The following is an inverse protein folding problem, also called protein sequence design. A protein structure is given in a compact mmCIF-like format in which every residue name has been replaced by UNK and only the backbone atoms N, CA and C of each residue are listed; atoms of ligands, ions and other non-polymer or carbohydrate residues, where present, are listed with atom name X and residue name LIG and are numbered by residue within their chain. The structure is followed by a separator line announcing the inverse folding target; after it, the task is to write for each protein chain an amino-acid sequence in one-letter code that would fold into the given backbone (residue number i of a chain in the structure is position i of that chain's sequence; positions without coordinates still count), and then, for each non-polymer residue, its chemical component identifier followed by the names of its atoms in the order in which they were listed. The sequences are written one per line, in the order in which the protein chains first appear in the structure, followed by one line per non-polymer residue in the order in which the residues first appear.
data_IF_817616129403
#
_entry.id   IF_817616129403
#
_cell.length_a   1.000
_cell.length_b   1.000
_cell.length_c   1.000
_cell.angle_alpha   90.00
_cell.angle_beta   90.00
_cell.angle_gamma   90.00
#
_symmetry.space_group_name_H-M   'P 1'
#
loop_
_entity.id
_entity.type
_entity.pdbx_description
1 polymer ?
#
# COMPACT_ATOMS: atom_id res chain seq x y z
N UNK A 1 -11.14 -24.01 -36.00
CA UNK A 1 -12.10 -22.67 -35.32
C UNK A 1 -11.84 -22.83 -33.88
N UNK A 2 -11.41 -21.81 -33.35
CA UNK A 2 -11.32 -22.00 -32.12
C UNK A 2 -12.25 -20.82 -31.57
N UNK A 3 -13.36 -21.99 -30.58
CA UNK A 3 -14.38 -21.06 -29.79
C UNK A 3 -14.33 -19.87 -29.08
N UNK A 4 -13.62 -19.88 -28.26
CA UNK A 4 -13.05 -18.96 -27.78
C UNK A 4 -11.66 -18.30 -28.39
N UNK A 5 -11.85 -16.92 -28.41
CA UNK A 5 -11.01 -15.87 -28.73
C UNK A 5 -9.67 -15.76 -27.47
N UNK A 6 -8.27 -15.16 -28.01
CA UNK A 6 -7.63 -15.24 -27.20
C UNK A 6 -7.20 -15.13 -25.84
N UNK A 7 -7.77 -13.26 -25.36
CA UNK A 7 -7.82 -13.08 -24.50
C UNK A 7 -8.99 -13.34 -22.82
N UNK A 8 -10.00 -14.29 -24.01
CA UNK A 8 -10.81 -15.04 -22.86
C UNK A 8 -10.33 -16.54 -22.49
N UNK A 9 -9.37 -16.63 -23.06
CA UNK A 9 -9.18 -18.35 -23.01
C UNK A 9 -7.77 -18.08 -22.09
N UNK A 10 -6.80 -16.63 -22.09
CA UNK A 10 -5.78 -15.98 -21.29
C UNK A 10 -6.76 -16.44 -19.90
N UNK A 11 -7.95 -15.38 -19.58
CA UNK A 11 -8.56 -14.93 -18.38
C UNK A 11 -9.28 -16.58 -17.53
N UNK A 12 -9.76 -17.18 -18.55
CA UNK A 12 -10.06 -18.76 -17.75
C UNK A 12 -8.78 -19.33 -17.47
N UNK A 13 -8.09 -19.57 -18.03
CA UNK A 13 -6.39 -20.09 -17.81
C UNK A 13 -6.13 -18.95 -16.35
N UNK A 14 -6.53 -18.10 -15.99
CA UNK A 14 -6.18 -16.93 -15.26
C UNK A 14 -6.92 -17.74 -13.87
N UNK A 15 -8.15 -17.56 -14.24
CA UNK A 15 -9.30 -18.26 -13.12
C UNK A 15 -8.80 -19.88 -12.92
N UNK A 16 -8.36 -20.31 -13.52
CA UNK A 16 -7.84 -21.92 -13.49
C UNK A 16 -7.09 -21.83 -12.18
N UNK A 17 -6.02 -20.96 -12.46
CA UNK A 17 -4.67 -20.77 -11.54
C UNK A 17 -5.14 -20.37 -10.63
N UNK A 18 -5.98 -19.39 -10.43
CA UNK A 18 -6.55 -18.80 -9.06
C UNK A 18 -6.93 -19.80 -7.95
N UNK A 19 -8.32 -20.67 -8.69
CA UNK A 19 -8.70 -21.81 -8.19
C UNK A 19 -8.46 -22.68 -7.21
N UNK A 20 -7.52 -23.39 -8.51
CA UNK A 20 -6.69 -25.18 -8.93
C UNK A 20 -5.25 -24.84 -8.03
N UNK A 21 -4.54 -23.83 -8.86
CA UNK A 21 -3.02 -23.87 -8.73
C UNK A 21 -2.79 -23.46 -7.30
N UNK A 22 -3.30 -21.71 -6.98
CA UNK A 22 -2.38 -20.88 -5.99
C UNK A 22 -2.82 -22.15 -4.53
N UNK A 23 -4.03 -22.38 -4.68
CA UNK A 23 -4.19 -23.73 -3.00
C UNK A 23 -2.82 -24.37 -2.87
N UNK A 24 -2.28 -24.86 -4.20
CA UNK A 24 -1.36 -26.15 -4.16
C UNK A 24 -0.22 -25.36 -3.54
N UNK A 25 0.14 -24.62 -4.20
CA UNK A 25 1.41 -24.21 -3.59
C UNK A 25 1.53 -23.12 -2.28
N UNK A 26 0.67 -23.05 -1.56
CA UNK A 26 0.58 -21.87 -0.33
C UNK A 26 1.06 -20.47 -0.04
N UNK A 27 1.19 -20.12 -1.46
CA UNK A 27 2.17 -19.07 -1.34
C UNK A 27 1.99 -17.86 -0.21
N UNK A 28 0.97 -17.56 0.25
CA UNK A 28 0.78 -16.63 1.75
C UNK A 28 1.30 -16.88 2.78
N UNK A 29 0.77 -18.19 3.08
CA UNK A 29 2.01 -18.88 4.65
C UNK A 29 3.04 -18.56 3.94
N UNK A 30 3.81 -19.12 3.03
CA UNK A 30 5.50 -19.01 2.45
C UNK A 30 6.07 -17.81 2.65
N UNK A 31 5.05 -16.62 2.42
CA UNK A 31 5.63 -15.11 2.57
C UNK A 31 5.46 -14.77 3.94
N UNK A 32 5.00 -15.43 4.95
CA UNK A 32 4.79 -14.64 6.29
C UNK A 32 5.26 -16.13 6.92
N UNK A 33 6.49 -16.56 6.39
CA UNK A 33 7.56 -17.39 7.37
C UNK A 33 8.75 -16.47 7.76
N UNK A 34 9.25 -17.15 8.49
CA UNK A 34 10.78 -16.25 9.08
C UNK A 34 10.53 -15.19 9.98
N UNK A 35 9.22 -14.67 10.46
CA UNK A 35 9.01 -13.57 11.68
C UNK A 35 9.25 -14.38 12.95
N UNK A 36 9.96 -13.19 14.11
CA UNK A 36 10.21 -13.65 15.22
C UNK A 36 8.93 -12.70 15.92
N UNK A 37 8.65 -13.23 16.89
CA UNK A 37 7.92 -12.40 17.93
C UNK A 37 8.30 -12.21 19.37
N UNK A 38 8.00 -11.22 20.32
CA UNK A 38 7.62 -11.34 21.58
C UNK A 38 6.07 -12.01 22.23
N UNK A 39 6.29 -13.04 23.09
CA UNK A 39 5.59 -13.24 24.06
C UNK A 39 5.40 -13.12 25.68
N UNK A 40 4.04 -12.52 25.71
CA UNK A 40 4.01 -12.16 26.96
C UNK A 40 4.75 -13.57 27.98
N UNK A 41 5.52 -13.05 29.19
CA UNK A 41 5.75 -14.07 30.20
C UNK A 41 4.32 -14.79 31.20
N UNK A 42 4.27 -16.04 31.53
CA UNK A 42 3.23 -16.58 32.16
C UNK A 42 3.70 -15.70 33.36
N UNK A 43 2.09 -15.85 34.05
CA UNK A 43 1.80 -15.41 35.61
C UNK A 43 2.82 -15.91 36.59
N UNK A 44 3.35 -17.29 36.29
CA UNK A 44 4.29 -17.94 37.01
C UNK A 44 5.95 -17.26 36.79
N UNK A 45 6.21 -16.83 35.65
CA UNK A 45 7.26 -16.30 35.64
C UNK A 45 7.26 -14.82 35.37
N UNK A 46 6.63 -14.18 35.95
CA UNK A 46 6.37 -13.05 35.75
C UNK A 46 6.57 -13.18 37.89
N UNK A 47 5.86 -14.13 38.79
CA UNK A 47 6.28 -14.01 39.76
C UNK A 47 7.89 -14.84 40.36
N UNK A 48 8.39 -15.59 39.39
CA UNK A 48 9.76 -16.00 39.71
C UNK A 48 10.48 -14.85 39.32
N UNK A 49 10.47 -14.10 38.63
CA UNK A 49 11.27 -12.80 38.36
C UNK A 49 11.02 -11.60 39.06
N UNK A 50 9.63 -11.20 40.26
CA UNK A 50 9.89 -10.26 40.74
C UNK A 50 10.29 -11.63 42.38
N UNK A 51 10.72 -12.91 42.49
CA UNK A 51 11.55 -13.29 43.61
C UNK A 51 10.48 -13.39 44.81
N UNK A 52 8.72 -13.57 44.20
CA UNK A 52 8.00 -14.32 44.95
C UNK A 52 7.84 -15.45 45.41
N UNK A 53 7.85 -16.28 46.38
CA UNK A 53 7.73 -17.93 46.20
C UNK A 53 6.28 -18.05 45.71
N UNK A 54 6.52 -19.19 45.11
CA UNK A 54 5.11 -19.98 44.49
C UNK A 54 4.14 -19.38 44.96
N UNK A 55 2.98 -19.92 45.06
CA UNK A 55 1.26 -19.87 45.97
C UNK A 55 1.54 -21.63 46.07
N UNK A 56 2.43 -22.53 47.05
CA UNK A 56 2.13 -23.95 47.18
C UNK A 56 0.67 -24.17 47.24
N UNK A 57 -0.24 -24.60 46.52
CA UNK A 57 -1.77 -25.20 46.90
C UNK A 57 -1.89 -25.35 48.03
N UNK A 58 -1.85 -25.29 49.51
CA UNK A 58 -2.76 -25.78 49.98
C UNK A 58 -3.72 -25.24 50.75
N UNK A 59 -4.71 -25.75 50.56
CA UNK A 59 -6.20 -25.59 51.28
C UNK A 59 -6.44 -24.54 52.67
N UNK A 60 -7.00 -23.43 52.25
CA UNK A 60 -7.88 -23.02 52.77
C UNK A 60 -8.87 -22.59 52.49
N UNK A 61 -10.01 -23.02 52.75
CA UNK A 61 -11.27 -22.84 52.36
C UNK A 61 -11.86 -21.80 53.45
N UNK A 62 -11.57 -20.47 53.55
CA UNK A 62 -12.56 -19.15 54.08
C UNK A 62 -12.86 -18.23 52.76
N UNK A 63 -14.10 -18.15 53.00
CA UNK A 63 -14.82 -17.23 51.91
C UNK A 63 -14.16 -15.64 52.01
N UNK A 64 -13.75 -15.22 50.68
CA UNK A 64 -14.55 -13.64 50.52
C UNK A 64 -14.07 -13.79 48.62
N UNK A 65 -14.71 -13.26 48.45
CA UNK A 65 -15.40 -12.64 47.26
C UNK A 65 -14.08 -12.08 46.36
N UNK A 66 -13.50 -13.44 45.58
CA UNK A 66 -12.23 -13.55 45.15
C UNK A 66 -12.42 -12.79 43.81
N UNK A 67 -12.34 -11.23 43.50
CA UNK A 67 -11.67 -10.60 42.81
C UNK A 67 -10.28 -10.81 43.05
N UNK A 68 -9.99 -11.73 41.38
CA UNK A 68 -8.59 -12.10 41.02
C UNK A 68 -7.72 -10.64 41.39
N UNK A 69 -7.22 -10.47 42.37
CA UNK A 69 -6.33 -9.68 42.67
C UNK A 69 -5.12 -9.86 41.88
N UNK A 70 -4.69 -9.11 40.64
CA UNK A 70 -4.65 -8.50 39.05
C UNK A 70 -2.61 -8.62 39.62
N UNK A 71 -1.89 -9.16 39.62
CA UNK A 71 -0.52 -9.54 39.66
C UNK A 71 0.55 -8.36 39.36
N UNK A 72 0.81 -7.37 40.23
CA UNK A 72 1.44 -6.28 39.80
C UNK A 72 2.93 -6.42 39.92
N UNK A 73 3.42 -6.21 38.48
CA UNK A 73 4.83 -6.40 38.85
C UNK A 73 5.51 -5.13 39.29
N UNK A 74 6.67 -5.77 40.36
CA UNK A 74 7.45 -4.82 40.76
C UNK A 74 8.24 -3.72 39.31
N UNK A 75 8.61 -2.73 39.51
CA UNK A 75 9.53 -1.93 38.90
C UNK A 75 10.91 -2.43 38.34
N UNK A 76 11.26 -2.68 39.80
CA UNK A 76 12.59 -3.47 39.53
C UNK A 76 13.15 -4.59 39.15
N UNK A 77 11.46 -5.66 38.79
CA UNK A 77 11.24 -6.86 38.44
C UNK A 77 11.92 -6.91 36.73
N UNK A 78 13.38 -7.76 36.54
CA UNK A 78 13.51 -7.92 35.26
C UNK A 78 12.74 -9.15 34.72
N UNK A 79 11.36 -8.70 33.85
CA UNK A 79 10.55 -9.80 33.70
C UNK A 79 11.15 -9.85 32.04
N UNK A 80 11.41 -11.03 31.92
CA UNK A 80 12.57 -11.76 30.29
C UNK A 80 10.66 -11.92 29.84
N UNK A 81 10.85 -11.12 28.36
CA UNK A 81 9.64 -11.26 27.25
C UNK A 81 10.61 -12.56 26.47
N UNK A 82 9.44 -13.49 26.31
CA UNK A 82 10.11 -14.98 25.80
C UNK A 82 10.08 -14.66 23.95
N UNK A 83 11.20 -14.91 23.46
CA UNK A 83 11.58 -14.41 21.86
C UNK A 83 11.52 -15.84 21.00
N UNK A 84 10.25 -15.60 19.83
CA UNK A 84 10.57 -17.01 19.40
C UNK A 84 9.51 -17.02 17.92
N UNK A 85 10.11 -17.86 17.00
CA UNK A 85 9.82 -18.14 15.99
C UNK A 85 8.06 -18.07 15.51
N UNK A 86 7.44 -17.34 14.99
CA UNK A 86 6.68 -17.42 14.32
C UNK A 86 5.70 -18.53 13.58
N UNK A 87 5.15 -19.37 13.59
CA UNK A 87 4.69 -20.51 12.46
C UNK A 87 3.57 -20.04 11.53
N UNK A 88 3.70 -21.19 10.51
CA UNK A 88 2.72 -20.31 9.38
C UNK A 88 1.33 -20.16 10.20
N UNK A 89 0.57 -21.61 10.90
CA UNK A 89 -0.12 -21.46 11.39
C UNK A 89 -1.29 -20.61 12.22
N UNK A 90 -0.15 -19.50 13.18
CA UNK A 90 -0.35 -18.49 13.84
C UNK A 90 -1.01 -17.36 13.29
N UNK A 91 -0.79 -17.35 12.21
CA UNK A 91 -1.17 -16.19 11.65
C UNK A 91 -2.57 -16.70 10.66
N UNK A 92 -3.25 -17.74 10.72
CA UNK A 92 -4.37 -18.02 10.08
C UNK A 92 -5.73 -17.25 11.31
N UNK A 93 -5.27 -17.46 12.36
CA UNK A 93 -6.39 -17.27 13.40
C UNK A 93 -6.30 -15.54 13.41
N UNK A 94 -5.15 -14.55 12.68
CA UNK A 94 -5.18 -13.09 12.98
C UNK A 94 -6.45 -12.42 11.79
N UNK A 95 -6.78 -11.56 12.44
CA UNK A 95 -8.25 -10.54 11.13
C UNK A 95 -7.72 -10.11 10.48
N UNK A 96 -8.67 -10.16 8.98
CA UNK A 96 -7.65 -9.96 7.95
C UNK A 96 -6.59 -11.03 7.12
N UNK A 97 -6.91 -12.26 7.70
CA UNK A 97 -5.57 -13.52 7.31
C UNK A 97 -6.31 -13.57 5.53
N UNK A 98 -7.81 -13.76 4.94
CA UNK A 98 -8.08 -14.11 3.94
C UNK A 98 -8.04 -12.90 3.24
N UNK A 99 -8.00 -11.89 3.20
CA UNK A 99 -7.79 -10.51 2.63
C UNK A 99 -6.72 -10.57 2.13
N UNK A 100 -5.29 -11.00 3.08
CA UNK A 100 -3.99 -11.18 2.79
C UNK A 100 -3.70 -11.99 1.85
N UNK A 101 -4.48 -13.15 1.78
CA UNK A 101 -4.63 -14.27 0.83
C UNK A 101 -4.62 -14.02 -0.20
N UNK A 102 -5.90 -13.50 -0.26
CA UNK A 102 -6.68 -13.12 -1.85
C UNK A 102 -5.84 -11.87 -2.22
N UNK A 103 -5.51 -11.06 -1.68
CA UNK A 103 -4.27 -9.54 -2.24
C UNK A 103 -3.13 -10.81 -2.69
N UNK A 104 -2.15 -11.48 -2.14
CA UNK A 104 -1.02 -11.87 -2.88
C UNK A 104 -1.67 -12.97 -4.04
N UNK A 105 -3.20 -13.79 -4.11
CA UNK A 105 -3.28 -14.46 -5.12
C UNK A 105 -3.59 -13.83 -6.12
N UNK A 106 -4.53 -13.04 -5.79
CA UNK A 106 -5.27 -12.05 -7.10
C UNK A 106 -3.94 -11.18 -7.72
N UNK A 107 -3.19 -10.72 -7.34
CA UNK A 107 -1.80 -9.82 -7.58
C UNK A 107 -1.10 -10.63 -8.65
N UNK A 108 -0.53 -12.18 -8.07
CA UNK A 108 0.08 -12.99 -8.91
C UNK A 108 -0.43 -13.33 -10.08
N UNK A 109 -1.90 -13.54 -10.06
CA UNK A 109 -2.85 -13.82 -11.08
C UNK A 109 -2.97 -12.69 -12.10
N UNK A 110 -3.21 -11.73 -11.62
CA UNK A 110 -2.93 -10.34 -12.32
C UNK A 110 -1.88 -10.09 -13.03
N UNK A 111 -1.25 -10.04 -12.65
CA UNK A 111 0.18 -9.57 -12.97
C UNK A 111 0.75 -11.06 -14.69
N UNK A 112 0.30 -12.30 -13.50
CA UNK A 112 0.52 -13.39 -15.26
C UNK A 112 -0.44 -13.38 -16.09
N UNK A 113 -1.69 -13.05 -15.89
CA UNK A 113 -2.16 -13.01 -16.77
C UNK A 113 -1.85 -11.72 -17.69
N UNK A 114 -1.43 -10.34 -17.31
CA UNK A 114 -1.29 -9.35 -18.37
C UNK A 114 0.19 -9.96 -18.94
N UNK A 115 1.27 -10.58 -17.98
CA UNK A 115 2.38 -11.16 -18.77
C UNK A 115 2.37 -11.79 -20.34
N UNK A 116 1.17 -12.90 -20.12
CA UNK A 116 0.89 -13.76 -20.76
C UNK A 116 0.51 -13.01 -22.37
N UNK A 117 -0.39 -11.80 -22.13
CA UNK A 117 -1.10 -10.74 -22.57
C UNK A 117 0.01 -10.22 -23.47
N UNK A 118 1.02 -9.82 -22.54
CA UNK A 118 2.20 -8.93 -24.12
C UNK A 118 3.25 -9.89 -24.31
N UNK A 119 3.75 -11.08 -23.57
CA UNK A 119 4.68 -11.81 -24.05
C UNK A 119 4.70 -12.42 -25.54
N UNK A 120 2.68 -12.46 -25.94
CA UNK A 120 2.46 -13.11 -27.22
C UNK A 120 2.17 -12.05 -28.18
N UNK A 121 2.77 -12.19 -29.15
CA UNK A 121 2.59 -10.77 -29.90
C UNK A 121 1.16 -10.84 -30.48
N UNK A 122 0.80 -9.90 -31.11
CA UNK A 122 -0.71 -9.61 -32.32
C UNK A 122 -0.29 -10.72 -33.20
N UNK A 123 0.75 -11.55 -33.79
CA UNK A 123 -0.35 -11.78 -34.70
C UNK A 123 -0.50 -13.42 -34.43
N UNK A 124 0.25 -13.68 -33.22
CA UNK A 124 -0.40 -15.22 -32.82
C UNK A 124 -1.65 -15.28 -32.09
N UNK A 125 -2.28 -14.04 -31.76
CA UNK A 125 -3.68 -13.74 -31.13
C UNK A 125 -4.68 -14.26 -31.78
N UNK A 126 -5.65 -16.13 -31.88
CA UNK A 126 -6.29 -16.45 -32.30
C UNK A 126 -7.42 -15.03 -32.02
N UNK A 127 -8.11 -14.79 -33.36
CA UNK A 127 -9.74 -14.08 -33.37
C UNK A 127 -10.36 -15.70 -33.26
N UNK A 128 -11.31 -15.20 -31.92
CA UNK A 128 -12.25 -16.59 -31.88
C UNK A 128 -13.51 -15.65 -32.71
N UNK A 129 -14.50 -16.44 -33.27
CA UNK A 129 -15.87 -15.86 -34.02
C UNK A 129 -16.71 -15.51 -33.23
N UNK A 130 -16.45 -15.46 -31.86
CA UNK A 130 -17.91 -15.22 -30.97
C UNK A 130 -17.46 -13.91 -30.30
N UNK A 131 -16.72 -13.07 -30.61
CA UNK A 131 -16.69 -11.55 -29.30
C UNK A 131 -15.46 -11.08 -30.30
N UNK A 132 -15.72 -9.47 -30.96
CA UNK A 132 -15.31 -8.48 -31.11
C UNK A 132 -13.81 -8.35 -30.75
N UNK A 133 -12.94 -8.98 -31.13
CA UNK A 133 -11.65 -8.55 -29.89
C UNK A 133 -11.21 -7.84 -29.66
N UNK A 134 -12.09 -6.41 -29.38
CA UNK A 134 -11.04 -5.08 -29.29
C UNK A 134 -11.12 -5.30 -27.81
N UNK A 135 -11.50 -5.83 -26.97
CA UNK A 135 -11.63 -5.93 -25.64
C UNK A 135 -10.31 -6.44 -24.88
N UNK A 136 -9.89 -5.71 -24.23
CA UNK A 136 -8.37 -6.50 -23.71
C UNK A 136 -8.55 -7.58 -22.40
N UNK A 137 -9.46 -8.02 -22.23
CA UNK A 137 -9.38 -9.05 -20.90
C UNK A 137 -8.39 -8.73 -19.54
N UNK A 138 -7.30 -7.90 -20.04
CA UNK A 138 -6.34 -8.03 -18.64
C UNK A 138 -5.97 -7.01 -18.45
N UNK A 139 -6.68 -5.86 -18.82
CA UNK A 139 -7.04 -4.86 -18.58
C UNK A 139 -8.03 -4.55 -17.43
N UNK A 140 -9.07 -5.48 -17.72
CA UNK A 140 -10.12 -6.16 -16.64
C UNK A 140 -9.70 -6.16 -15.09
N UNK A 141 -8.60 -7.28 -15.64
CA UNK A 141 -7.99 -7.72 -14.09
C UNK A 141 -7.23 -6.45 -13.99
N UNK A 142 -6.81 -5.68 -14.23
CA UNK A 142 -6.12 -4.87 -13.28
C UNK A 142 -6.75 -3.93 -12.97
N UNK A 143 -7.82 -3.30 -13.23
CA UNK A 143 -9.28 -3.10 -12.69
C UNK A 143 -9.46 -3.16 -11.61
N UNK A 144 -10.16 -4.45 -12.04
CA UNK A 144 -10.77 -5.16 -10.38
C UNK A 144 -9.43 -5.33 -9.45
N UNK A 145 -8.05 -5.21 -9.92
CA UNK A 145 -7.11 -5.13 -8.55
C UNK A 145 -7.01 -3.92 -8.15
N UNK A 146 -7.08 -3.13 -8.58
CA UNK A 146 -7.30 -1.64 -8.04
C UNK A 146 -8.69 -1.26 -6.85
N UNK A 147 -9.45 -1.80 -7.83
CA UNK A 147 -10.79 -1.85 -6.95
C UNK A 147 -10.71 -2.64 -5.54
N UNK A 148 -10.10 -4.42 -5.67
CA UNK A 148 -10.14 -4.52 -4.49
C UNK A 148 -8.97 -4.43 -3.74
N UNK A 149 -8.32 -3.52 -4.08
CA UNK A 149 -7.02 -2.58 -3.24
C UNK A 149 -7.49 -1.54 -2.59
N UNK A 150 -8.60 -0.62 -3.15
CA UNK A 150 -9.03 0.19 -2.47
C UNK A 150 -10.27 -0.05 -2.04
N UNK A 151 -10.91 -1.23 -2.05
CA UNK A 151 -12.33 -1.42 -1.33
C UNK A 151 -11.61 -1.98 0.17
N UNK A 152 -10.44 -2.89 0.25
CA UNK A 152 -9.70 -3.21 1.33
C UNK A 152 -9.12 -1.88 2.18
N UNK A 153 -8.55 -1.66 1.26
CA UNK A 153 -8.35 -0.07 2.15
C UNK A 153 -9.45 0.67 2.30
N UNK A 154 -10.44 1.41 2.16
CA UNK A 154 -11.53 1.67 2.56
C UNK A 154 -12.13 0.81 3.90
N UNK A 155 -12.33 -0.18 3.80
CA UNK A 155 -12.15 -1.40 4.98
C UNK A 155 -11.38 -1.32 6.36
N UNK A 156 -10.29 -1.04 6.18
CA UNK A 156 -9.42 -0.83 7.22
C UNK A 156 -9.69 0.42 7.81
N UNK A 157 -9.40 1.80 7.33
CA UNK A 157 -10.10 2.85 7.09
C UNK A 157 -10.97 3.27 8.14
N UNK A 158 -12.09 2.57 7.73
CA UNK A 158 -13.83 2.45 8.37
C UNK A 158 -13.67 1.92 9.86
N UNK A 159 -12.66 0.66 10.06
CA UNK A 159 -12.59 0.20 11.24
C UNK A 159 -11.72 1.48 12.44
N UNK A 160 -11.41 2.00 11.52
CA UNK A 160 -10.41 3.15 12.12
C UNK A 160 -11.14 4.93 12.54
N UNK A 161 -12.55 4.77 12.20
CA UNK A 161 -13.23 5.54 12.33
C UNK A 161 -13.56 5.94 13.81
N UNK A 162 -13.67 4.55 14.44
CA UNK A 162 -14.32 4.78 16.01
C UNK A 162 -13.98 5.54 17.26
N UNK A 163 -12.32 6.09 17.20
CA UNK A 163 -12.11 7.26 18.16
C UNK A 163 -11.91 8.24 17.69
N UNK A 164 -12.34 9.54 18.40
CA UNK A 164 -12.80 10.60 17.92
C UNK A 164 -11.42 11.29 17.70
N UNK A 165 -10.21 11.16 18.20
CA UNK A 165 -8.66 11.47 17.57
C UNK A 165 -8.12 10.96 15.89
N UNK A 166 -8.98 9.94 16.20
CA UNK A 166 -8.93 8.85 14.42
C UNK A 166 -9.02 9.46 13.56
N UNK A 167 -11.07 10.08 13.82
CA UNK A 167 -11.71 10.98 13.15
C UNK A 167 -11.42 12.34 12.99
N UNK A 168 -10.55 13.12 13.36
CA UNK A 168 -10.38 14.24 12.91
C UNK A 168 -8.96 14.13 12.29
N UNK A 169 -8.39 13.42 12.27
CA UNK A 169 -6.60 13.27 11.46
C UNK A 169 -7.53 12.85 9.95
N UNK A 170 -8.71 11.93 9.80
CA UNK A 170 -8.69 11.43 8.74
C UNK A 170 -9.78 12.34 7.82
N UNK A 171 -10.36 13.46 8.50
CA UNK A 171 -10.92 14.75 8.03
C UNK A 171 -9.62 15.56 7.59
N UNK A 172 -8.80 15.53 8.10
CA UNK A 172 -8.22 16.77 8.15
C UNK A 172 -7.11 16.54 6.90
N UNK A 173 -6.43 15.00 6.53
CA UNK A 173 -5.92 14.69 5.71
C UNK A 173 -6.82 14.66 4.47
N UNK A 174 -7.92 14.00 4.10
CA UNK A 174 -9.09 14.66 3.48
C UNK A 174 -9.51 15.69 2.98
N UNK A 175 -9.29 16.90 3.84
CA UNK A 175 -9.09 18.04 3.56
C UNK A 175 -7.76 18.52 3.01
N UNK A 176 -6.81 18.35 3.22
CA UNK A 176 -5.49 18.87 2.68
C UNK A 176 -5.56 18.22 1.40
N UNK A 177 -5.36 16.57 0.77
CA UNK A 177 -6.41 16.18 -0.62
C UNK A 177 -6.89 16.84 -1.54
N UNK A 178 -8.03 17.32 -0.91
CA UNK A 178 -9.00 17.94 -1.41
C UNK A 178 -8.47 19.04 -2.20
N UNK A 179 -7.68 20.07 -1.28
CA UNK A 179 -7.05 21.33 -1.22
C UNK A 179 -6.27 21.12 -2.87
N UNK A 180 -5.15 19.96 -2.34
CA UNK A 180 -3.97 19.62 -2.80
C UNK A 180 -4.58 19.10 -4.97
N UNK A 181 -5.78 18.37 -4.53
CA UNK A 181 -7.03 18.59 -5.71
C UNK A 181 -7.12 19.63 -6.49
N UNK A 182 -7.58 20.59 -5.85
CA UNK A 182 -8.12 21.80 -6.41
C UNK A 182 -7.27 22.60 -6.94
N UNK A 183 -5.76 23.03 -6.22
CA UNK A 183 -4.94 23.27 -6.58
C UNK A 183 -4.32 22.58 -8.28
N UNK A 184 -4.44 21.57 -8.37
CA UNK A 184 -3.40 20.70 -9.58
C UNK A 184 -4.94 20.56 -10.58
N UNK A 185 -5.97 21.08 -10.27
CA UNK A 185 -7.22 20.87 -11.45
C UNK A 185 -7.15 22.00 -11.54
N UNK A 186 -6.54 23.50 -11.18
CA UNK A 186 -6.74 24.78 -11.42
C UNK A 186 -5.82 25.01 -12.31
N UNK A 187 -4.45 24.80 -11.68
CA UNK A 187 -3.29 24.72 -12.39
C UNK A 187 -2.96 24.91 -13.55
N UNK A 188 -2.35 25.25 -14.28
CA UNK A 188 -1.90 25.13 -15.86
C UNK A 188 -0.95 23.92 -16.08
N UNK A 189 -1.28 23.49 -17.03
CA UNK A 189 -0.25 22.57 -17.33
C UNK A 189 1.23 22.43 -17.22
N UNK A 190 1.54 23.96 -17.31
CA UNK A 190 3.00 24.16 -17.12
C UNK A 190 3.38 23.93 -15.64
N UNK A 191 2.57 23.92 -14.63
CA UNK A 191 2.86 23.52 -13.23
C UNK A 191 2.69 21.93 -13.20
N UNK A 192 1.29 21.62 -13.59
CA UNK A 192 1.60 20.25 -13.15
C UNK A 192 0.88 19.50 -14.13
N UNK A 193 1.30 18.18 -14.87
CA UNK A 193 0.92 17.68 -16.28
C UNK A 193 -0.10 16.83 -16.09
N UNK A 194 -1.22 17.08 -16.03
CA UNK A 194 -2.40 15.80 -15.82
C UNK A 194 -3.36 15.91 -16.93
N UNK A 195 -3.32 16.79 -17.93
CA UNK A 195 -4.24 16.66 -19.53
C UNK A 195 -5.47 17.23 -19.28
N UNK A 196 -5.96 17.47 -18.33
CA UNK A 196 -7.07 18.07 -17.07
C UNK A 196 -7.81 19.32 -17.81
N UNK A 197 -6.94 20.16 -18.18
CA UNK A 197 -7.45 21.28 -19.41
C UNK A 197 -7.67 20.89 -20.47
N UNK A 198 -7.20 20.03 -21.31
CA UNK A 198 -7.73 19.62 -22.76
C UNK A 198 -9.15 18.97 -22.24
N UNK A 199 -9.49 18.19 -21.43
CA UNK A 199 -10.50 17.53 -21.25
C UNK A 199 -11.68 18.44 -20.73
N UNK A 200 -11.14 19.32 -20.31
CA UNK A 200 -12.55 20.27 -20.01
C UNK A 200 -12.73 21.26 -20.85
N UNK A 201 -12.07 21.52 -21.88
CA UNK A 201 -11.72 22.43 -22.66
C UNK A 201 -13.36 23.07 -23.37
N UNK A 202 -14.03 21.78 -23.71
CA UNK A 202 -15.65 22.07 -24.42
C UNK A 202 -16.11 21.73 -23.36
N UNK A 203 -16.07 21.93 -22.15
CA UNK A 203 -17.35 21.99 -20.92
C UNK A 203 -18.10 23.59 -20.85
N UNK A 204 -19.01 23.31 -20.47
CA UNK A 204 -19.91 24.76 -20.10
C UNK A 204 -18.98 25.13 -18.56
N UNK A 205 -18.73 26.36 -18.38
CA UNK A 205 -18.59 27.09 -17.39
C UNK A 205 -18.93 25.67 -15.94
N UNK A 206 -20.07 25.59 -15.54
CA UNK A 206 -21.27 24.90 -14.91
C UNK A 206 -20.75 23.32 -14.60
N UNK A 207 -20.32 23.02 -15.54
CA UNK A 207 -20.19 21.52 -16.21
C UNK A 207 -18.53 21.44 -15.33
N UNK A 208 -17.77 21.93 -15.65
CA UNK A 208 -16.44 22.68 -15.89
C UNK A 208 -16.63 22.34 -14.12
N UNK A 209 -17.13 23.64 -12.94
CA UNK A 209 -16.63 23.31 -12.31
C UNK A 209 -17.72 22.52 -11.47
N UNK A 210 -19.00 21.79 -11.63
CA UNK A 210 -19.16 20.28 -11.21
C UNK A 210 -18.50 19.39 -11.27
N UNK A 211 -17.68 18.95 -12.59
CA UNK A 211 -16.73 17.61 -12.72
C UNK A 211 -15.26 18.01 -11.86
N UNK A 212 -15.05 18.89 -11.63
CA UNK A 212 -13.94 19.67 -10.89
C UNK A 212 -13.66 19.37 -9.65
N UNK A 213 -15.49 19.83 -8.79
CA UNK A 213 -16.00 19.49 -7.48
C UNK A 213 -15.73 17.93 -6.95
N UNK A 214 -16.52 17.04 -7.84
CA UNK A 214 -16.54 15.75 -8.16
C UNK A 214 -15.36 15.07 -7.78
N UNK A 215 -14.70 15.60 -8.63
CA UNK A 215 -13.01 14.77 -8.33
C UNK A 215 -12.41 15.53 -7.38
N UNK A 216 -12.26 16.38 -6.73
CA UNK A 216 -12.07 17.15 -5.71
C UNK A 216 -12.83 15.84 -4.73
N UNK A 217 -13.72 15.96 -4.23
CA UNK A 217 -14.11 15.39 -3.31
C UNK A 217 -14.54 13.93 -3.37
N UNK A 218 -14.00 13.24 -4.42
CA UNK A 218 -12.95 11.64 -4.82
C UNK A 218 -12.14 11.80 -3.94
N UNK A 219 -10.82 12.79 -4.65
CA UNK A 219 -9.59 12.93 -3.93
C UNK A 219 -9.85 13.26 -2.12
N UNK A 220 -10.66 13.56 -1.77
CA UNK A 220 -10.86 13.71 -0.08
C UNK A 220 -11.02 12.42 0.22
N UNK A 221 -11.56 11.85 -0.59
CA UNK A 221 -12.27 10.54 0.25
C UNK A 221 -10.76 9.16 -0.06
N UNK A 222 -10.19 9.59 -1.16
CA UNK A 222 -8.82 8.62 -1.09
C UNK A 222 -8.11 9.23 -0.28
N UNK A 223 -7.47 10.23 -0.16
CA UNK A 223 -6.63 11.18 1.06
C UNK A 223 -6.97 10.60 2.10
N UNK A 224 -8.46 10.69 2.77
CA UNK A 224 -8.75 9.87 3.84
C UNK A 224 -8.39 8.83 3.89
N UNK A 225 -9.06 7.69 3.28
CA UNK A 225 -8.26 6.23 3.08
C UNK A 225 -6.74 6.01 3.31
N UNK A 226 -6.09 6.92 2.80
CA UNK A 226 -4.68 6.67 3.19
C UNK A 226 -3.90 7.22 4.11
N UNK A 227 -4.39 8.24 5.13
CA UNK A 227 -4.26 8.72 6.22
C UNK A 227 -3.08 7.79 7.06
N UNK A 228 -4.02 6.58 7.25
CA UNK A 228 -3.33 6.03 8.79
C UNK A 228 -2.50 4.60 8.09
N UNK A 229 -2.64 4.48 6.61
CA UNK A 229 -1.22 3.55 6.04
C UNK A 229 -0.23 4.41 5.78
N UNK A 230 -0.42 6.01 5.63
CA UNK A 230 0.78 6.80 5.45
C UNK A 230 1.57 6.87 6.85
N UNK A 231 0.89 7.04 8.26
CA UNK A 231 1.40 6.78 9.30
C UNK A 231 2.37 5.48 9.93
N UNK A 232 1.89 4.64 9.31
CA UNK A 232 1.97 3.34 9.83
C UNK A 232 3.07 2.93 8.68
N UNK A 233 3.76 3.37 7.56
CA UNK A 233 4.93 3.38 7.01
C UNK A 233 5.95 4.62 7.99
N UNK A 234 5.68 5.25 7.44
CA UNK A 234 6.69 6.41 8.48
C UNK A 234 7.20 5.80 10.03
N UNK A 235 5.79 5.04 10.40
CA UNK A 235 6.27 4.41 12.21
C UNK A 235 7.19 3.66 12.07
N UNK A 236 6.68 2.28 11.04
CA UNK A 236 7.78 0.95 10.51
C UNK A 236 8.80 1.56 9.90
N UNK A 237 9.20 2.38 8.75
CA UNK A 237 10.28 2.93 8.60
C UNK A 237 11.07 3.57 9.67
N UNK A 238 10.83 4.46 10.51
CA UNK A 238 11.56 4.84 11.67
C UNK A 238 11.94 3.41 12.91
N UNK A 239 11.21 3.15 12.69
CA UNK A 239 11.74 1.84 14.03
C UNK A 239 12.01 0.91 13.11
N UNK A 240 12.07 0.64 12.00
CA UNK A 240 13.01 -0.16 10.68
C UNK A 240 14.50 0.61 10.98
N UNK A 241 14.93 1.34 10.97
CA UNK A 241 16.12 2.69 10.42
C UNK A 241 16.44 2.47 11.60
N UNK A 242 16.03 2.25 13.08
CA UNK A 242 16.50 2.02 14.19
C UNK A 242 17.08 1.16 14.67
N UNK A 243 16.51 0.01 14.07
CA UNK A 243 17.18 -1.42 14.66
C UNK A 243 18.10 -1.81 13.70
N UNK A 244 18.59 -1.31 12.51
CA UNK A 244 19.07 -1.47 11.29
C UNK A 244 20.73 -0.49 11.16
N UNK A 245 21.91 -1.51 10.25
CA UNK A 245 23.09 -0.43 10.51
C UNK A 245 23.65 -0.93 9.33
N UNK A 246 24.13 0.54 8.33
CA UNK A 246 25.14 0.42 7.23
C UNK A 246 24.23 0.75 5.95
N UNK A 247 24.29 -0.40 5.00
CA UNK A 247 23.45 -0.08 3.56
C UNK A 247 22.28 -0.82 3.75
N UNK A 248 22.11 -1.51 5.04
CA UNK A 248 20.48 -2.13 5.05
C UNK A 248 19.19 -0.86 5.75
N UNK A 249 19.82 -0.29 6.29
CA UNK A 249 19.60 1.21 6.91
C UNK A 249 19.52 2.49 5.69
N UNK A 250 20.58 2.25 4.50
CA UNK A 250 20.45 3.19 3.68
C UNK A 250 19.02 2.99 2.88
N UNK A 251 19.29 1.24 2.54
CA UNK A 251 17.84 0.60 1.67
C UNK A 251 16.31 0.85 2.33
N UNK A 252 16.54 0.60 3.40
CA UNK A 252 15.29 1.48 4.56
C UNK A 252 14.24 2.99 4.21
N UNK A 253 15.42 3.54 4.46
CA UNK A 253 15.21 5.12 4.11
C UNK A 253 15.27 4.89 2.38
N UNK A 254 15.78 4.38 1.29
CA UNK A 254 15.59 4.61 0.29
C UNK A 254 14.23 4.27 -0.20
N UNK A 255 13.34 3.45 0.37
CA UNK A 255 12.35 2.62 0.32
C UNK A 255 11.18 3.98 0.81
N UNK A 256 11.48 4.68 1.70
CA UNK A 256 10.51 5.80 2.13
C UNK A 256 10.63 6.60 1.18
N UNK A 257 11.83 7.46 1.09
CA UNK A 257 12.36 8.64 0.08
C UNK A 257 11.32 8.22 -1.42
N UNK A 258 11.91 7.46 -2.17
CA UNK A 258 11.54 6.97 -3.51
C UNK A 258 9.89 7.30 -3.64
N UNK A 259 8.43 6.90 -2.06
CA UNK A 259 7.41 6.93 -2.66
C UNK A 259 7.02 8.80 -2.33
N UNK A 260 8.35 9.58 -1.48
CA UNK A 260 7.73 10.76 -2.20
C UNK A 260 8.05 11.51 -3.25
N UNK A 261 9.53 10.85 -4.64
CA UNK A 261 9.70 10.99 -5.61
C UNK A 261 8.58 10.95 -6.46
N UNK A 262 7.74 10.37 -6.28
CA UNK A 262 6.54 10.09 -7.43
C UNK A 262 5.87 11.03 -7.78
N UNK A 263 5.17 11.90 -6.47
CA UNK A 263 4.61 12.80 -7.11
C UNK A 263 5.11 13.79 -7.72
N UNK A 264 6.32 14.19 -7.42
CA UNK A 264 7.66 15.80 -8.31
C UNK A 264 7.94 14.67 -9.77
N UNK A 265 7.61 13.57 -9.96
CA UNK A 265 7.25 13.22 -11.38
C UNK A 265 6.59 13.83 -12.56
N UNK A 266 5.24 14.73 -11.65
CA UNK A 266 3.78 14.99 -12.43
C UNK A 266 4.21 16.51 -12.66
N UNK A 267 5.39 17.21 -12.07
CA UNK A 267 5.82 18.39 -11.91
C UNK A 267 6.69 18.80 -13.28
N UNK A 268 6.35 18.75 -14.54
CA UNK A 268 7.29 19.11 -15.37
C UNK A 268 8.42 20.33 -15.18
N UNK A 269 8.69 21.33 -14.60
CA UNK A 269 9.35 22.20 -14.16
C UNK A 269 10.48 21.11 -13.30
N UNK A 270 10.21 20.41 -12.41
CA UNK A 270 11.28 19.85 -11.80
C UNK A 270 11.54 17.99 -12.45
N UNK A 271 10.51 17.94 -13.42
CA UNK A 271 11.20 16.41 -14.26
C UNK A 271 11.98 16.60 -15.40
N UNK A 272 10.03 16.71 -16.51
CA UNK A 272 10.25 16.81 -17.46
C UNK A 272 11.40 17.76 -18.42
N UNK A 273 11.41 19.02 -17.74
CA UNK A 273 12.16 20.11 -18.49
C UNK A 273 13.49 19.71 -17.94
N UNK A 274 13.87 19.25 -17.03
CA UNK A 274 14.97 18.99 -16.20
C UNK A 274 15.64 17.68 -17.18
N UNK A 275 15.11 16.89 -17.29
CA UNK A 275 15.35 15.89 -17.97
C UNK A 275 15.78 16.34 -19.38
N UNK A 276 14.62 17.37 -19.70
CA UNK A 276 15.23 17.88 -21.71
C UNK A 276 16.40 19.10 -21.20
N UNK A 277 17.36 19.48 -19.97
CA UNK A 277 17.96 20.53 -20.32
C UNK A 277 18.73 19.87 -21.26
N UNK A 278 19.63 20.64 -22.69
CA UNK A 278 20.72 20.02 -23.55
C UNK A 278 21.73 20.00 -22.68
N UNK A 279 22.25 20.34 -21.26
CA UNK A 279 23.11 19.83 -20.63
C UNK A 279 22.91 18.32 -20.30
N UNK A 280 21.84 18.21 -20.08
CA UNK A 280 21.68 16.65 -19.66
C UNK A 280 21.27 15.42 -20.75
N UNK A 281 20.91 16.25 -22.02
CA UNK A 281 20.88 15.53 -23.44
C UNK A 281 22.37 15.18 -23.88
N UNK A 282 23.07 15.54 -23.49
CA UNK A 282 24.92 15.11 -24.14
C UNK A 282 25.13 13.90 -22.80
N UNK A 283 24.70 14.16 -21.90
CA UNK A 283 25.21 12.53 -20.94
C UNK A 283 24.26 11.52 -21.36
N UNK A 284 23.66 11.82 -22.26
CA UNK A 284 22.31 10.65 -22.18
C UNK A 284 21.95 10.23 -23.78
N UNK A 285 23.09 10.67 -24.66
CA UNK A 285 23.69 10.52 -25.86
C UNK A 285 23.54 8.71 -26.40
N UNK A 286 23.80 8.42 -25.33
CA UNK A 286 24.40 6.28 -25.62
C UNK A 286 22.28 6.16 -25.50
N UNK A 287 21.33 6.86 -25.57
CA UNK A 287 19.86 6.35 -25.30
C UNK A 287 19.34 6.49 -26.97
N UNK A 288 18.88 5.35 -26.88
CA UNK A 288 17.92 5.69 -28.74
C UNK A 288 17.12 6.36 -28.83
N UNK A 289 17.08 7.34 -29.56
CA UNK A 289 15.18 8.69 -29.69
C UNK A 289 15.70 9.40 -29.16
N UNK A 290 16.79 10.16 -28.56
CA UNK A 290 16.52 11.43 -27.72
C UNK A 290 15.80 11.27 -26.40
N UNK A 291 15.40 12.09 -25.75
CA UNK A 291 14.21 12.59 -24.97
C UNK A 291 13.05 13.35 -25.69
N UNK A 292 12.57 12.47 -25.83
CA UNK A 292 11.71 12.43 -26.71
C UNK A 292 10.41 11.95 -25.03
N UNK A 293 9.10 12.96 -25.67
CA UNK A 293 8.25 12.89 -24.95
C UNK A 293 7.75 11.09 -24.20
N UNK A 294 7.30 10.55 -25.59
CA UNK A 294 6.91 8.92 -24.74
C UNK A 294 8.27 8.29 -24.21
N UNK A 295 9.73 8.74 -23.90
CA UNK A 295 10.30 8.01 -23.23
C UNK A 295 10.58 8.44 -21.57
N UNK A 296 10.36 9.95 -21.66
CA UNK A 296 9.90 10.32 -20.51
C UNK A 296 8.67 9.89 -19.65
N UNK A 297 7.90 9.88 -20.33
CA UNK A 297 6.68 8.65 -19.32
C UNK A 297 7.04 7.45 -19.33
N UNK A 298 7.57 7.10 -19.88
CA UNK A 298 8.44 5.32 -19.52
C UNK A 298 9.34 5.54 -18.70
N UNK A 299 9.82 6.28 -18.36
CA UNK A 299 10.96 7.01 -17.76
C UNK A 299 9.80 7.03 -16.15
N UNK A 300 9.39 7.56 -15.97
CA UNK A 300 8.17 8.13 -15.47
C UNK A 300 7.26 6.69 -14.52
N UNK A 301 7.10 6.00 -15.23
CA UNK A 301 6.44 4.84 -15.62
C UNK A 301 7.51 3.64 -14.20
N UNK A 302 8.66 3.68 -15.12
CA UNK A 302 9.57 2.85 -14.24
C UNK A 302 10.30 3.42 -12.86
N UNK A 303 10.58 4.43 -12.97
CA UNK A 303 10.17 4.77 -11.67
C UNK A 303 9.58 4.47 -10.52
N UNK A 304 7.89 3.92 -11.18
CA UNK A 304 6.67 3.92 -10.10
C UNK A 304 7.17 2.47 -9.80
N UNK A 305 6.73 1.86 -10.66
CA UNK A 305 7.42 0.43 -10.48
C UNK A 305 8.33 -0.04 -10.30
N UNK A 306 9.96 0.26 -10.24
CA UNK A 306 10.51 0.14 -9.56
C UNK A 306 10.28 0.78 -7.79
N UNK A 307 10.18 1.87 -7.37
CA UNK A 307 9.72 2.12 -6.47
C UNK A 307 8.78 1.37 -6.00
N UNK A 308 7.41 1.09 -6.44
CA UNK A 308 6.93 0.12 -5.93
C UNK A 308 7.57 -1.43 -5.64
N UNK A 309 8.08 -2.11 -6.73
CA UNK A 309 8.88 -3.13 -6.25
C UNK A 309 9.89 -2.97 -5.34
N UNK A 310 10.69 -2.00 -4.70
CA UNK A 310 11.53 -1.93 -3.83
C UNK A 310 10.85 -1.94 -2.49
N UNK A 311 9.57 -1.33 -2.37
CA UNK A 311 8.78 -1.12 -0.94
C UNK A 311 8.37 -2.61 -1.08
N UNK A 312 8.20 -3.05 -1.83
CA UNK A 312 7.68 -4.80 -1.31
C UNK A 312 8.84 -5.70 -1.84
N UNK A 313 9.76 -4.90 -1.47
CA UNK A 313 11.12 -6.03 -1.38
C UNK A 313 10.95 -6.10 0.60
N UNK A 314 11.16 -4.57 0.60
CA UNK A 314 11.48 -4.15 2.37
C UNK A 314 10.48 -4.61 3.32
N UNK A 315 9.33 -5.25 2.36
CA UNK A 315 8.31 -5.08 4.08
C UNK A 315 8.58 -6.30 4.86
N UNK A 316 9.29 -6.87 4.52
CA UNK A 316 9.24 -8.05 5.46
C UNK A 316 10.08 -7.36 6.48
N UNK A 317 11.21 -6.53 6.51
CA UNK A 317 11.87 -5.94 7.33
C UNK A 317 10.98 -5.01 8.40
N UNK A 318 10.04 -3.94 7.56
CA UNK A 318 9.49 -3.18 8.19
C UNK A 318 8.27 -3.82 8.94
N UNK A 319 7.57 -4.55 8.74
CA UNK A 319 7.22 -5.98 9.44
C UNK A 319 8.18 -6.02 10.91
N UNK A 320 8.88 -6.86 10.53
CA UNK A 320 9.86 -7.24 11.53
C UNK A 320 10.30 -6.21 12.78
N UNK A 321 10.21 -5.12 11.94
CA UNK A 321 10.32 -3.85 13.19
C UNK A 321 9.05 -3.22 13.92
N UNK A 322 7.78 -3.67 13.17
CA UNK A 322 6.64 -3.48 14.09
C UNK A 322 6.77 -4.42 14.91
N UNK A 323 7.10 -5.73 14.85
CA UNK A 323 6.53 -7.10 15.38
C UNK A 323 7.38 -6.53 16.78
N UNK A 324 8.75 -5.86 16.69
CA UNK A 324 9.96 -5.24 17.70
C UNK A 324 9.13 -4.25 18.42
N UNK A 325 7.96 -3.43 18.35
CA UNK A 325 7.55 -2.40 19.27
C UNK A 325 7.17 -3.22 20.22
N UNK A 326 6.51 -4.11 20.45
CA UNK A 326 6.09 -4.96 21.56
C UNK A 326 6.79 -5.19 23.01
N UNK A 327 8.27 -5.36 22.49
CA UNK A 327 9.42 -4.66 23.79
C UNK A 327 9.41 -3.15 24.11
N UNK A 328 9.45 -2.50 22.91
CA UNK A 328 9.66 -1.09 23.39
C UNK A 328 8.64 -0.67 23.94
N UNK A 329 7.12 -1.39 23.65
CA UNK A 329 5.83 -0.28 24.27
C UNK A 329 5.71 -1.20 25.70
N UNK A 330 6.25 -2.27 26.02
CA UNK A 330 6.51 -2.71 27.60
C UNK A 330 7.19 -2.05 28.64
N UNK A 331 8.67 -1.74 27.65
CA UNK A 331 9.55 -0.99 28.75
C UNK A 331 9.16 0.41 28.48
N UNK A 332 8.24 0.95 28.05
CA UNK A 332 7.50 2.36 28.15
C UNK A 332 6.56 2.24 29.03
N UNK A 333 5.85 1.30 29.14
CA UNK A 333 4.68 1.28 29.80
C UNK A 333 5.18 1.27 31.61
N UNK A 334 6.25 0.16 31.58
CA UNK A 334 6.88 0.08 32.85
C UNK A 334 7.47 1.23 33.78
N UNK A 335 7.94 1.95 32.67
CA UNK A 335 8.68 3.05 33.16
C UNK A 335 7.51 4.05 33.75
N UNK A 336 6.56 4.59 32.80
CA UNK A 336 5.22 5.15 33.52
C UNK A 336 4.41 4.93 33.96
N UNK A 337 3.84 3.97 34.36
CA UNK A 337 3.31 3.19 35.41
C UNK A 337 3.39 2.98 36.83
N UNK A 338 3.15 3.19 37.81
CA UNK A 338 3.41 2.84 39.38
C UNK A 338 2.95 1.46 39.22
N UNK A 339 1.86 1.15 38.84
CA UNK A 339 1.74 -0.63 39.20
C UNK A 339 1.24 -1.16 37.56
N UNK A 340 2.47 -1.85 37.30
CA UNK A 340 2.10 -2.45 35.94
C UNK A 340 1.62 -3.50 36.08
N UNK A 341 0.47 -4.42 35.47
CA UNK A 341 -0.14 -5.72 35.55
C UNK A 341 0.39 -6.79 34.78
N UNK A 342 0.43 -8.23 34.85
CA UNK A 342 0.52 -8.88 34.18
C UNK A 342 -0.32 -9.25 32.60
N UNK A 343 -1.52 -8.54 33.38
CA UNK A 343 -2.33 -9.11 32.44
C UNK A 343 -2.94 -7.67 31.12
N UNK A 344 -2.07 -6.23 32.31
CA UNK A 344 -1.73 -5.38 31.11
C UNK A 344 -0.33 -5.38 30.26
N UNK A 345 0.56 -6.14 30.62
CA UNK A 345 1.66 -6.60 29.92
C UNK A 345 1.36 -7.50 28.68
N UNK A 346 0.59 -8.84 29.30
CA UNK A 346 -0.03 -10.04 27.96
C UNK A 346 -1.01 -8.73 27.30
N UNK A 347 -1.77 -7.92 27.59
CA UNK A 347 -2.74 -7.59 26.47
C UNK A 347 -1.90 -6.32 25.42
N UNK A 348 -0.80 -5.68 25.76
CA UNK A 348 -0.20 -5.05 25.47
C UNK A 348 0.75 -5.68 24.38
N UNK A 349 1.61 -6.94 24.06
CA UNK A 349 2.15 -7.70 23.78
C UNK A 349 0.98 -8.45 22.65
N UNK A 350 -0.23 -9.14 22.98
CA UNK A 350 -1.03 -9.74 22.20
C UNK A 350 -1.70 -8.69 21.41
N UNK A 351 -2.07 -7.32 22.23
CA UNK A 351 -2.86 -6.48 20.81
C UNK A 351 -1.65 -6.21 19.49
N UNK A 352 -0.14 -5.78 19.75
CA UNK A 352 0.45 -5.76 18.78
C UNK A 352 0.01 -6.92 17.68
N UNK A 353 0.36 -8.10 18.24
CA UNK A 353 0.16 -9.27 17.00
C UNK A 353 -0.95 -9.25 16.27
N UNK A 354 -2.09 -9.04 16.96
CA UNK A 354 -3.77 -8.98 16.46
C UNK A 354 -3.75 -7.66 15.07
N UNK A 355 -2.94 -6.89 15.59
CA UNK A 355 -3.13 -5.75 14.52
C UNK A 355 -2.18 -5.96 13.64
N UNK A 356 -0.77 -6.83 13.57
CA UNK A 356 -0.20 -7.35 12.77
C UNK A 356 0.23 -7.37 11.24
N UNK A 357 -1.24 -7.96 10.77
CA UNK A 357 -2.05 -8.52 9.22
C UNK A 357 -2.26 -6.71 8.67
N UNK A 358 -3.47 -6.63 10.10
CA UNK A 358 -3.64 -5.11 9.47
C UNK A 358 -2.68 -4.03 9.38
N UNK A 359 -1.51 -4.07 9.66
CA UNK A 359 -0.49 -3.07 9.45
C UNK A 359 0.25 -3.78 8.54
N UNK A 360 0.41 -4.98 8.04
CA UNK A 360 1.12 -5.43 6.41
C UNK A 360 0.23 -5.10 5.67
N UNK A 361 -1.24 -5.28 5.69
CA UNK A 361 -2.16 -4.52 4.63
C UNK A 361 -1.69 -3.09 4.58
N UNK A 362 -1.72 -2.18 5.80
CA UNK A 362 -1.94 -0.84 5.53
C UNK A 362 -0.21 -0.28 4.71
N UNK A 363 0.80 -1.06 4.65
CA UNK A 363 1.94 -1.23 4.13
C UNK A 363 1.89 -1.65 2.39
N UNK A 364 1.16 -2.88 2.16
CA UNK A 364 1.62 -3.52 1.11
C UNK A 364 0.31 -3.08 -0.08
N UNK A 365 -1.14 -2.45 0.63
CA UNK A 365 -1.92 -2.32 -0.70
C UNK A 365 -1.87 -0.79 -1.23
N UNK A 366 -1.32 -0.33 -0.57
CA UNK A 366 -1.18 1.16 -1.22
C UNK A 366 -0.40 0.90 -2.41
N UNK A 367 0.87 0.50 -2.04
CA UNK A 367 1.86 -0.03 -2.83
C UNK A 367 1.61 -0.39 -3.96
N UNK A 368 0.82 -1.88 -3.89
CA UNK A 368 0.35 -2.78 -4.87
C UNK A 368 -0.78 -2.08 -5.57
N UNK A 369 -1.70 -1.05 -5.17
CA UNK A 369 -2.66 -0.51 -5.49
C UNK A 369 -2.19 0.59 -6.55
N UNK A 370 -0.73 1.56 -6.31
CA UNK A 370 -0.08 2.34 -7.32
C UNK A 370 0.67 1.51 -8.37
N UNK A 371 1.14 0.70 -8.33
CA UNK A 371 1.75 -0.70 -9.43
C UNK A 371 0.67 -0.87 -10.11
N UNK A 372 -0.50 -1.32 -9.88
CA UNK A 372 -1.17 -1.77 -10.82
C UNK A 372 -1.94 -0.48 -11.48
N UNK A 373 -2.46 0.89 -10.78
CA UNK A 373 -2.19 1.84 -11.44
C UNK A 373 -1.33 2.35 -12.70
N UNK A 374 -0.41 1.85 -12.58
CA UNK A 374 0.73 2.36 -12.84
C UNK A 374 0.86 1.56 -14.63
N UNK A 375 0.69 0.22 -14.24
CA UNK A 375 0.22 -0.97 -15.00
C UNK A 375 -1.06 -0.49 -16.14
N UNK A 376 -2.15 0.33 -15.50
CA UNK A 376 -3.47 0.67 -16.34
C UNK A 376 -3.13 1.89 -16.93
N UNK A 377 -2.26 2.84 -16.56
CA UNK A 377 -1.79 3.37 -17.16
C UNK A 377 -0.90 3.55 -18.40
N UNK A 378 -0.23 2.37 -18.42
CA UNK A 378 0.59 1.88 -19.34
C UNK A 378 -0.26 1.64 -20.54
N UNK A 379 -1.84 0.31 -20.35
CA UNK A 379 -1.70 -0.07 -20.88
C UNK A 379 -2.92 1.16 -22.01
N UNK A 380 -3.68 1.72 -21.12
CA UNK A 380 -4.66 2.70 -21.64
C UNK A 380 -3.80 4.02 -22.57
N UNK A 381 -2.46 4.26 -22.53
CA UNK A 381 -2.26 5.04 -23.25
C UNK A 381 -1.31 4.48 -24.35
N UNK A 382 -1.63 3.46 -24.61
CA UNK A 382 -0.72 2.56 -25.37
C UNK A 382 0.95 2.21 -25.61
N UNK A 383 0.79 2.57 -24.28
CA UNK A 383 2.97 2.66 -24.37
C UNK A 383 3.22 1.44 -24.04
N UNK A 384 4.12 1.05 -24.97
CA UNK A 384 4.83 -0.23 -25.12
C UNK A 384 6.26 -0.03 -24.11
N UNK A 385 6.82 -1.15 -23.59
CA UNK A 385 8.25 -1.28 -22.71
C UNK A 385 9.22 -0.96 -24.11
N UNK A 386 9.19 -1.19 -25.01
CA UNK A 386 10.35 -0.70 -26.00
C UNK A 386 9.41 -0.61 -27.57
N UNK A 387 10.14 0.51 -28.14
CA UNK A 387 9.60 0.79 -29.39
C UNK A 387 8.41 1.61 -29.69
N UNK A 388 7.67 1.84 -30.87
CA UNK A 388 7.02 2.56 -31.05
C UNK A 388 5.71 2.36 -30.41
N UNK A 389 4.82 3.51 -29.95
CA UNK A 389 3.66 3.85 -29.71
C UNK A 389 2.35 3.35 -30.03
N UNK A 390 1.66 2.12 -29.36
CA UNK A 390 0.39 1.93 -30.02
C UNK A 390 -0.96 3.06 -29.76
N UNK A 391 -1.76 2.82 -30.78
CA UNK A 391 -3.11 3.10 -30.50
C UNK A 391 -3.35 3.39 -28.24
N UNK A 392 -3.83 4.42 -28.39
CA UNK A 392 -4.17 4.64 -26.75
C UNK A 392 -5.67 4.36 -26.65
N UNK A 393 -6.70 3.83 -25.71
CA UNK A 393 -8.06 3.43 -25.54
C UNK A 393 -8.65 3.96 -26.18
N UNK A 394 -9.90 3.76 -27.15
CA UNK A 394 -10.38 4.55 -27.78
C UNK A 394 -11.61 4.66 -26.85
N UNK A 395 -12.38 5.59 -26.66
CA UNK A 395 -13.81 5.99 -26.39
C UNK A 395 -14.78 4.64 -26.50
N UNK A 396 -15.39 4.13 -25.73
CA UNK A 396 -16.30 3.13 -25.65
C UNK A 396 -17.57 3.65 -26.77
N UNK A 397 -18.38 2.94 -27.25
CA UNK A 397 -19.47 3.36 -28.19
C UNK A 397 -20.22 3.81 -27.40
N UNK A 398 -20.29 5.03 -27.78
CA UNK A 398 -22.07 5.93 -27.36
C UNK A 398 -21.54 7.28 -26.48
N UNK A 399 -19.39 7.05 -26.14
CA UNK A 399 -19.06 8.34 -25.72
C UNK A 399 -18.41 8.93 -26.80
N UNK A 400 -18.04 8.94 -28.23
CA UNK A 400 -17.65 9.13 -29.22
C UNK A 400 -17.46 10.65 -29.06
N UNK A 401 -18.28 11.61 -28.33
CA UNK A 401 -18.40 13.15 -27.88
C UNK A 401 -17.01 13.43 -27.04
N UNK A 402 -16.94 12.39 -26.12
CA UNK A 402 -15.47 13.03 -25.32
C UNK A 402 -14.09 12.81 -26.49
N UNK A 403 -12.90 13.62 -26.06
CA UNK A 403 -11.83 13.83 -26.77
C UNK A 403 -10.92 12.42 -26.51
N UNK A 404 -10.68 11.83 -27.42
CA UNK A 404 -9.87 10.64 -27.43
C UNK A 404 -8.95 10.28 -26.62
N UNK A 405 -8.43 9.72 -25.49
CA UNK A 405 -7.53 9.90 -24.66
C UNK A 405 -7.86 10.38 -23.01
N UNK A 406 -9.45 10.87 -22.97
CA UNK A 406 -9.80 11.06 -22.05
C UNK A 406 -10.02 9.99 -20.74
N UNK A 407 -10.16 8.48 -20.96
CA UNK A 407 -9.50 7.54 -19.60
C UNK A 407 -8.18 7.82 -19.16
N UNK A 408 -7.34 8.39 -20.51
CA UNK A 408 -6.03 8.15 -19.80
C UNK A 408 -5.55 9.23 -19.69
N UNK A 409 -6.23 10.37 -19.31
CA UNK A 409 -6.32 11.30 -18.51
C UNK A 409 -6.94 11.27 -17.07
N UNK A 410 -7.83 10.57 -17.10
CA UNK A 410 -8.64 10.22 -15.77
C UNK A 410 -7.72 9.07 -15.00
N UNK A 411 -7.13 8.08 -16.02
CA UNK A 411 -5.75 7.31 -14.79
C UNK A 411 -4.58 7.81 -14.31
N UNK A 412 -4.03 8.75 -15.60
CA UNK A 412 -3.12 9.93 -15.32
C UNK A 412 -3.49 10.38 -13.45
N UNK A 413 -4.53 11.13 -13.74
CA UNK A 413 -4.99 11.93 -12.68
C UNK A 413 -5.10 10.75 -11.44
N UNK A 414 -5.58 9.60 -11.66
CA UNK A 414 -5.69 9.06 -10.95
C UNK A 414 -4.25 8.32 -9.91
N UNK A 415 -3.59 7.99 -10.72
CA UNK A 415 -2.58 7.69 -10.57
C UNK A 415 -1.25 8.81 -9.60
N UNK A 416 -1.79 10.12 -10.20
CA UNK A 416 -1.03 11.29 -9.25
C UNK A 416 -1.97 11.61 -8.23
N UNK A 417 -2.97 11.31 -7.99
CA UNK A 417 -3.85 11.52 -6.71
C UNK A 417 -3.82 9.99 -5.44
N UNK A 418 -3.45 9.07 -6.21
CA UNK A 418 -3.31 7.74 -5.39
C UNK A 418 -0.85 8.15 -4.70
N UNK A 419 -0.79 8.50 -5.58
CA UNK A 419 1.00 9.08 -4.89
C UNK A 419 0.86 10.00 -4.52
N UNK A 420 0.22 11.28 -4.40
CA UNK A 420 0.47 12.67 -3.47
C UNK A 420 -0.25 12.08 -2.34
N UNK A 421 -1.36 11.67 -2.61
CA UNK A 421 -2.39 11.00 -0.90
C UNK A 421 -0.91 10.26 -0.15
N UNK A 422 -0.47 9.11 -0.87
CA UNK A 422 -0.09 8.45 -0.20
C UNK A 422 1.77 9.28 0.23
N UNK A 423 2.22 10.39 -0.34
CA UNK A 423 3.57 11.15 -0.10
C UNK A 423 2.66 12.32 0.96
N UNK A 424 2.08 12.92 0.69
CA UNK A 424 0.92 13.61 2.23
C UNK A 424 0.74 13.04 3.60
N UNK A 425 0.41 11.62 3.75
CA UNK A 425 0.27 10.79 4.31
C UNK A 425 1.53 10.33 4.94
N UNK A 426 2.78 10.05 4.68
CA UNK A 426 3.82 9.49 4.92
C UNK A 426 4.81 10.79 5.52
N UNK A 427 4.43 12.03 4.73
CA UNK A 427 4.85 13.66 5.74
C UNK A 427 4.87 13.87 7.07
N UNK A 428 3.22 13.23 7.09
CA UNK A 428 2.31 13.77 7.96
C UNK A 428 2.73 12.83 9.03
N UNK A 429 2.74 11.22 8.83
CA UNK A 429 3.15 10.63 9.75
C UNK A 429 4.74 10.43 10.61
N UNK A 430 5.58 11.08 9.42
CA UNK A 430 6.93 10.84 9.92
C UNK A 430 6.92 12.59 11.03
N UNK A 431 5.78 13.65 10.64
CA UNK A 431 6.47 14.59 11.58
C UNK A 431 5.46 14.40 13.08
N UNK A 432 4.36 13.44 12.69
CA UNK A 432 3.57 13.18 13.94
C UNK A 432 4.59 12.38 14.95
N UNK A 433 5.09 11.39 14.37
CA UNK A 433 5.78 10.41 15.31
C UNK A 433 7.27 11.15 15.65
N UNK A 434 7.47 12.01 14.83
CA UNK A 434 8.96 13.20 15.01
C UNK A 434 8.66 14.23 16.51
N UNK A 435 7.62 14.96 16.42
CA UNK A 435 6.68 15.89 17.55
C UNK A 435 6.24 14.72 18.15
N UNK A 436 5.57 13.63 17.95
CA UNK A 436 4.64 13.05 19.47
C UNK A 436 5.41 11.75 19.47
N UNK A 437 6.10 11.49 20.94
CA UNK A 437 6.60 10.01 21.02
C UNK A 437 5.44 9.22 21.20
N UNK A 438 4.48 9.23 20.78
CA UNK A 438 3.50 8.24 21.23
C UNK A 438 3.30 7.55 19.87
N UNK A 439 3.02 6.14 20.28
CA UNK A 439 2.75 4.74 19.45
C UNK A 439 1.08 4.79 19.18
N UNK A 440 0.56 5.17 17.82
CA UNK A 440 -0.95 5.03 17.91
C UNK A 440 -1.27 3.73 17.55
#
# INVERSE_FOLDING_TARGET
MAVFGFNLTVSIVGLFFLRKLIPAFDFPSKLLTGFYRFYAPSENDCRQAAQLKPKTVKASKKNQNVQSKEFVIPKDAEVPLYFAQVKADDWSFLHFYPEFCWLVEFSITTLFVLAVTEAVPSDFKWRGDSVPDELNLSVIWIILACLFCSINLARLSSKLIRSTGERSLLVMFGTFTFVSSLSALTLSSEWIELGFQELVSNLERMSKLGLTLVICLFSAFFGSVFSFCGFRVAQMNRDAAENEKGIKKMLVHGSFFCGLLIPITFFPKLFRLRLQEPSNLENFEWLPGGFDDVLIDRIQLAIIICSSAWKLFMWRTHIQAYLAIAKTRVERARKMKKNYTQQEMSKNVTLIWYYTLVTTLQYILPTVLLMFLALLYKSASGMTWYGPQTKPWSNPSGLDKLPEGTFVVAIKYLLWLVSNAQALSMIGGYIFHSVIDTDL
#
